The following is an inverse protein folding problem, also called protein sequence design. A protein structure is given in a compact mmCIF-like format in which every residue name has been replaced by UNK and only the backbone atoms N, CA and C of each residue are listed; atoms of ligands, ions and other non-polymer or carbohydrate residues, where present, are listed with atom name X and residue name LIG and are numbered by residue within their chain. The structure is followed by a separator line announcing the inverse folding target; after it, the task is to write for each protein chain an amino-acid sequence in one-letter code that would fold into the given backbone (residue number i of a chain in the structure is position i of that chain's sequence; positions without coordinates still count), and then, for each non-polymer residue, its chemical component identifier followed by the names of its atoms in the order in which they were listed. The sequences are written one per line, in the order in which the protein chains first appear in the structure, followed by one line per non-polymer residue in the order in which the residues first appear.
data_IF_450496032444
#
_entry.id   IF_450496032444
#
_cell.length_a   1.000
_cell.length_b   1.000
_cell.length_c   1.000
_cell.angle_alpha   90.00
_cell.angle_beta   90.00
_cell.angle_gamma   90.00
#
_symmetry.space_group_name_H-M   'P 1'
#
loop_
_entity.id
_entity.type
_entity.pdbx_description
1 polymer ?
#
# COMPACT_ATOMS: atom_id res chain seq x y z
N UNK A 1 16.83 -2.45 8.86
CA UNK A 1 17.36 -2.42 7.95
C UNK A 1 16.18 -2.06 6.59
N UNK A 2 15.79 -0.62 7.07
CA UNK A 2 15.37 -0.18 6.01
C UNK A 2 14.73 -0.71 4.31
N UNK A 3 13.54 -0.66 4.64
CA UNK A 3 13.24 -1.78 3.06
C UNK A 3 13.20 -0.48 2.37
N UNK A 4 14.04 0.62 1.94
CA UNK A 4 13.06 2.20 1.21
C UNK A 4 13.42 1.52 -0.45
N UNK A 5 11.68 2.32 -1.07
CA UNK A 5 11.34 1.98 -2.47
C UNK A 5 12.17 3.30 -3.29
N UNK A 6 13.34 2.67 -3.74
CA UNK A 6 14.10 3.71 -4.24
C UNK A 6 14.45 3.82 -5.60
N UNK A 7 13.07 2.92 -6.01
CA UNK A 7 12.73 3.33 -7.74
C UNK A 7 11.97 4.12 -8.04
N UNK A 8 11.70 4.68 -8.59
CA UNK A 8 10.24 5.39 -9.75
C UNK A 8 10.27 5.03 -10.86
N UNK A 9 8.96 4.81 -11.23
CA UNK A 9 8.38 5.23 -9.95
C UNK A 9 8.02 3.76 -9.74
N UNK A 10 7.41 3.67 -8.38
CA UNK A 10 7.06 2.81 -7.03
C UNK A 10 5.77 2.31 -7.99
N UNK A 11 6.46 0.91 -8.07
CA UNK A 11 5.81 -0.14 -8.46
C UNK A 11 4.98 -1.24 -7.57
N UNK A 12 3.98 -1.11 -7.84
CA UNK A 12 2.94 -2.24 -6.88
C UNK A 12 4.00 -3.42 -6.18
N UNK A 13 4.60 -4.36 -6.98
CA UNK A 13 5.69 -4.98 -6.47
C UNK A 13 6.67 -4.62 -5.66
N UNK A 14 6.96 -3.48 -5.95
CA UNK A 14 8.16 -3.21 -4.94
C UNK A 14 7.61 -2.80 -3.53
N UNK A 15 6.08 -2.18 -3.60
CA UNK A 15 5.72 -1.86 -2.09
C UNK A 15 5.09 -3.02 -1.94
N UNK A 16 4.59 -4.55 -2.23
CA UNK A 16 4.43 -5.53 -1.62
C UNK A 16 5.84 -5.95 -0.80
N UNK A 17 7.29 -6.08 -1.55
CA UNK A 17 8.26 -6.73 -1.17
C UNK A 17 8.58 -5.99 -0.02
N UNK A 18 8.38 -4.63 0.58
CA UNK A 18 8.24 -4.21 1.69
C UNK A 18 7.17 -4.45 2.44
N UNK A 19 6.12 -4.26 2.43
CA UNK A 19 4.92 -5.09 3.48
C UNK A 19 5.10 -5.89 3.62
N UNK A 20 5.46 -7.16 2.61
CA UNK A 20 6.28 -8.66 3.14
C UNK A 20 7.12 -8.69 3.95
N UNK A 21 7.81 -8.05 3.56
CA UNK A 21 9.01 -8.37 4.66
C UNK A 21 9.05 -8.05 6.03
N UNK A 22 7.97 -7.08 6.38
CA UNK A 22 7.70 -6.39 7.94
C UNK A 22 6.42 -7.74 8.56
N UNK A 23 5.86 -7.85 7.71
CA UNK A 23 4.28 -8.67 7.72
C UNK A 23 3.99 -10.06 7.99
N UNK A 24 2.92 -10.65 8.07
CA UNK A 24 2.52 -11.87 8.10
C UNK A 24 1.23 -11.94 7.12
N UNK A 25 1.04 -12.67 5.87
CA UNK A 25 0.07 -13.01 5.40
C UNK A 25 -1.05 -12.44 5.76
N UNK A 26 -1.75 -12.95 6.86
CA UNK A 26 -2.76 -12.73 7.54
C UNK A 26 -3.00 -11.28 8.48
N UNK A 27 -1.89 -10.51 8.56
CA UNK A 27 -1.97 -9.16 9.52
C UNK A 27 -2.93 -8.06 8.32
N UNK A 28 -3.48 -7.54 9.57
CA UNK A 28 -4.55 -6.61 9.03
C UNK A 28 -4.30 -5.05 9.32
N UNK A 29 -4.71 -4.70 7.89
CA UNK A 29 -3.90 -3.20 7.65
C UNK A 29 -5.54 -2.06 7.66
N UNK A 30 -5.49 -1.23 8.25
CA UNK A 30 -6.22 -0.08 8.17
C UNK A 30 -5.83 0.81 6.48
N UNK A 31 -6.24 0.64 5.45
CA UNK A 31 -6.35 1.27 4.55
C UNK A 31 -7.49 2.50 4.00
N UNK A 32 -6.84 3.41 4.22
CA UNK A 32 -7.71 4.89 4.38
C UNK A 32 -7.16 5.36 2.81
N UNK A 33 -6.14 5.46 2.13
CA UNK A 33 -6.26 5.62 0.27
C UNK A 33 -5.49 4.88 -0.02
N UNK A 34 -5.45 4.46 -1.71
CA UNK A 34 -5.23 4.21 -2.61
C UNK A 34 -5.54 4.81 -3.93
N UNK A 35 -4.55 5.32 -4.72
CA UNK A 35 -4.57 5.53 -6.26
C UNK A 35 -3.14 4.97 -6.72
N UNK A 36 -3.20 4.38 -8.27
CA UNK A 36 -2.49 3.60 -8.74
C UNK A 36 -3.09 4.18 -10.64
N UNK A 37 -2.03 3.64 -10.98
CA UNK A 37 -1.72 2.97 -12.30
C UNK A 37 -1.76 1.63 -12.64
N UNK A 38 -2.61 1.75 -14.03
CA UNK A 38 -2.59 0.03 -14.05
C UNK A 38 -2.13 -0.09 -15.92
N UNK A 39 -1.50 -1.07 -16.25
CA UNK A 39 -1.31 -1.47 -17.53
C UNK A 39 -1.87 -2.62 -18.08
N UNK A 40 -3.27 -2.90 -17.20
CA UNK A 40 -4.31 -3.70 -17.72
C UNK A 40 -5.53 -3.45 -16.46
N UNK A 41 -6.65 -4.48 -17.04
CA UNK A 41 -7.58 -4.51 -16.46
C UNK A 41 -7.11 -4.70 -14.87
N UNK A 42 -7.32 -3.71 -14.16
CA UNK A 42 -7.09 -4.16 -12.05
C UNK A 42 -8.16 -3.88 -11.48
N UNK A 43 -9.63 -4.84 -11.95
CA UNK A 43 -11.11 -4.58 -11.41
C UNK A 43 -10.35 -4.41 -9.55
N UNK A 44 -9.25 -5.55 -9.29
CA UNK A 44 -9.31 -5.13 -7.63
C UNK A 44 -8.81 -3.89 -7.29
N UNK A 45 -7.99 -3.22 -8.24
CA UNK A 45 -7.81 -1.74 -7.83
C UNK A 45 -8.56 -0.84 -7.81
N UNK A 46 -9.40 -0.84 -8.78
CA UNK A 46 -10.50 -0.43 -8.88
C UNK A 46 -11.86 -0.22 -8.05
N UNK A 47 -11.58 -1.76 -7.20
CA UNK A 47 -12.47 -1.75 -6.03
C UNK A 47 -12.17 -1.04 -5.22
N UNK A 48 -10.71 -1.22 -4.58
CA UNK A 48 -10.01 -0.74 -3.35
C UNK A 48 -9.89 1.12 -3.21
N UNK A 49 -9.91 1.60 -4.24
CA UNK A 49 -9.81 2.68 -4.74
C UNK A 49 -11.39 3.18 -4.41
N UNK A 50 -12.30 2.43 -4.56
CA UNK A 50 -13.73 2.62 -4.79
C UNK A 50 -13.87 2.95 -3.15
N UNK A 51 -13.70 1.65 -2.28
CA UNK A 51 -14.10 1.21 -1.11
C UNK A 51 -13.67 2.57 0.03
N UNK A 52 -12.33 3.16 -0.40
CA UNK A 52 -11.40 3.69 0.20
C UNK A 52 -11.64 5.55 0.52
N UNK A 53 -12.82 5.46 -1.16
CA UNK A 53 -13.52 7.17 -1.17
C UNK A 53 -14.36 7.57 0.05
N UNK A 54 -13.78 8.52 1.20
CA UNK A 54 -14.41 8.66 2.39
C UNK A 54 -14.48 7.87 3.49
N UNK A 55 -13.18 6.97 3.18
CA UNK A 55 -13.55 6.02 4.57
C UNK A 55 -12.46 5.09 4.84
N UNK A 56 -12.01 4.49 5.71
CA UNK A 56 -10.93 3.50 6.29
C UNK A 56 -11.54 2.19 5.61
N UNK A 57 -10.89 1.26 4.99
CA UNK A 57 -11.55 0.10 5.11
C UNK A 57 -10.05 -1.21 5.87
N UNK A 58 -10.65 -2.82 6.28
CA UNK A 58 -9.73 -3.82 6.87
C UNK A 58 -9.42 -4.21 5.60
N UNK A 59 -8.40 -4.64 4.93
CA UNK A 59 -7.46 -5.56 4.28
C UNK A 59 -6.35 -6.51 5.10
N UNK A 60 -6.20 -7.64 4.61
CA UNK A 60 -4.94 -8.60 4.58
C UNK A 60 -3.70 -8.26 4.17
N UNK A 61 -2.39 -8.26 4.65
CA UNK A 61 -1.48 -8.05 3.69
C UNK A 61 -1.05 -9.20 2.62
N UNK A 62 -2.09 -10.15 2.53
CA UNK A 62 -2.35 -10.72 1.42
C UNK A 62 -3.24 -10.31 0.77
N UNK A 63 -4.56 -9.84 0.34
CA UNK A 63 -5.56 -9.24 -0.13
C UNK A 63 -4.54 -8.07 -0.64
N UNK A 64 -3.74 -7.26 -0.03
CA UNK A 64 -3.42 -6.23 -0.53
C UNK A 64 -2.50 -6.18 -1.27
N UNK A 65 -1.46 -7.26 -1.26
CA UNK A 65 -0.42 -7.32 -2.40
C UNK A 65 -0.88 -8.26 -3.45
N UNK A 66 -1.85 -8.96 -3.46
CA UNK A 66 -2.69 -9.50 -4.68
C UNK A 66 -3.02 -8.78 -5.58
N UNK A 67 -3.65 -7.69 -5.08
CA UNK A 67 -4.03 -6.00 -5.73
C UNK A 67 -3.66 -5.50 -6.13
N UNK A 68 -2.07 -5.24 -5.59
CA UNK A 68 -1.10 -3.93 -6.14
C UNK A 68 0.30 -4.45 -6.95
N UNK A 69 0.34 -6.24 -7.20
CA UNK A 69 0.54 -6.61 -8.04
C UNK A 69 0.19 -6.18 -9.67
N UNK A 70 -1.02 -5.60 -9.81
CA UNK A 70 -1.22 -5.27 -10.82
C UNK A 70 -1.15 -3.45 -11.12
N UNK A 71 -0.69 -3.21 -9.83
CA UNK A 71 -0.25 -1.50 -10.05
C UNK A 71 1.05 -1.26 -10.97
N UNK A 72 1.03 -0.87 -12.14
CA UNK A 72 2.05 -0.42 -13.05
C UNK A 72 3.01 0.70 -12.27
N UNK A 73 2.49 1.46 -11.20
CA UNK A 73 2.87 2.52 -10.27
C UNK A 73 1.62 2.96 -9.08
N UNK A 74 2.48 2.97 -8.16
CA UNK A 74 1.51 3.81 -7.01
C UNK A 74 1.82 5.06 -7.05
N UNK A 75 0.26 5.99 -6.98
CA UNK A 75 0.14 7.49 -6.62
C UNK A 75 0.28 7.93 -5.48
N UNK A 76 -0.79 7.41 -4.98
CA UNK A 76 -0.41 7.40 -3.16
C UNK A 76 -1.59 5.88 -2.74
N UNK A 77 -0.81 5.79 -1.38
CA UNK A 77 -1.00 4.54 -0.50
C UNK A 77 -0.70 4.90 0.69
N UNK A 78 -2.11 4.95 1.47
CA UNK A 78 -1.40 4.86 3.07
C UNK A 78 -2.34 3.91 4.09
N UNK A 79 -1.44 2.95 4.35
CA UNK A 79 -1.55 1.88 5.20
C UNK A 79 -1.32 2.13 6.37
N UNK A 80 -2.06 1.29 7.58
CA UNK A 80 -1.46 1.50 9.04
C UNK A 80 -2.08 0.01 9.88
N UNK A 81 -1.24 -0.54 10.39
CA UNK A 81 -1.18 -1.74 10.94
C UNK A 81 -2.24 -1.91 12.08
N UNK A 82 -3.00 -2.56 12.13
CA UNK A 82 -4.29 -2.35 13.31
C UNK A 82 -3.76 -3.48 14.37
N UNK A 83 -2.85 -4.05 14.51
CA UNK A 83 -1.86 -4.99 15.38
C UNK A 83 -1.14 -3.45 15.84
N UNK A 84 -0.28 -2.60 15.07
CA UNK A 84 0.36 -1.71 15.78
C UNK A 84 0.94 -0.35 15.09
N UNK A 85 0.27 0.69 15.71
CA UNK A 85 -0.03 2.01 14.74
C UNK A 85 1.19 2.21 14.29
N UNK A 86 2.73 2.26 14.94
CA UNK A 86 3.82 2.29 14.92
C UNK A 86 4.53 1.75 13.20
N UNK A 87 3.58 0.93 12.63
CA UNK A 87 3.69 0.40 11.20
C UNK A 87 2.81 0.64 10.49
N UNK A 88 3.67 2.00 9.67
CA UNK A 88 2.53 2.64 9.10
C UNK A 88 3.48 2.22 7.21
N UNK A 89 3.08 2.62 6.37
CA UNK A 89 3.32 3.35 4.86
C UNK A 89 2.75 3.95 4.53
N UNK A 90 3.41 5.08 3.96
CA UNK A 90 2.51 5.97 3.47
C UNK A 90 3.61 6.63 2.36
N UNK A 91 2.64 6.37 1.19
CA UNK A 91 3.43 7.06 -0.25
C UNK A 91 2.18 8.33 -0.68
N UNK A 92 2.70 9.33 -1.07
CA UNK A 92 2.17 10.06 -1.84
C UNK A 92 2.44 11.02 -2.69
N UNK A 93 1.64 11.36 -4.39
CA UNK A 93 2.08 11.89 -5.61
C UNK A 93 3.81 10.71 -6.01
N UNK A 94 3.79 9.47 -5.57
CA UNK A 94 4.52 8.65 -5.89
C UNK A 94 6.07 8.73 -5.16
N UNK A 95 6.25 9.66 -4.16
CA UNK A 95 7.06 9.85 -3.24
C UNK A 95 6.66 8.89 -1.90
N UNK A 96 7.76 8.49 -1.32
CA UNK A 96 7.67 7.71 0.46
C UNK A 96 8.12 8.97 1.15
N UNK A 97 7.02 9.18 1.97
CA UNK A 97 7.21 10.07 3.16
C UNK A 97 7.22 9.12 4.30
N UNK A 98 8.39 9.14 4.98
CA UNK A 98 9.07 8.60 6.40
C UNK A 98 8.25 9.71 7.62
N UNK A 99 7.50 9.60 8.29
CA UNK A 99 7.03 10.32 9.94
C UNK A 99 8.08 9.61 10.69
N UNK A 100 8.50 10.11 11.01
CA UNK A 100 9.74 9.87 12.15
C UNK A 100 8.45 10.57 13.11
N UNK A 101 8.10 9.88 14.22
CA UNK A 101 7.74 10.28 15.47
C UNK A 101 8.55 11.15 16.23
N UNK A 102 9.14 12.12 16.43
CA UNK A 102 9.73 12.83 17.54
C UNK A 102 8.92 13.18 18.69
#
# INVERSE_FOLDING_TARGET
MESTLNDFPITGEACCKVISKGSHPSEIWTLKDIETMSNSDAGKLAFLWQETRGKSMEISTKELCDALIFASQIICLDITSTENSSKQLFIEDGELIERDNI
#
